data_IF_014428477116
#
_entry.id   IF_014428477116
#
_cell.length_a   1.000
_cell.length_b   1.000
_cell.length_c   1.000
_cell.angle_alpha   90.00
_cell.angle_beta   90.00
_cell.angle_gamma   90.00
#
_symmetry.space_group_name_H-M   'P 1'
#
loop_
_entity.id
_entity.type
_entity.pdbx_description
1 polymer ?
#
# COMPACT_ATOMS: atom_id res chain seq x y z
N UNK A 1 -13.35 -64.12 -35.97
CA UNK A 1 -13.98 -63.15 -36.47
C UNK A 1 -14.25 -62.54 -35.52
N UNK A 2 -13.60 -61.66 -35.52
CA UNK A 2 -13.74 -60.26 -34.93
C UNK A 2 -12.26 -59.54 -34.76
N UNK A 3 -11.82 -58.34 -35.26
CA UNK A 3 -10.57 -57.69 -35.57
C UNK A 3 -10.40 -56.56 -34.10
N UNK A 4 -9.04 -57.12 -33.86
CA UNK A 4 -8.27 -56.21 -32.89
C UNK A 4 -7.87 -54.70 -33.80
N UNK A 5 -8.52 -53.93 -32.79
CA UNK A 5 -8.30 -52.35 -33.22
C UNK A 5 -7.93 -51.66 -32.09
N UNK A 6 -6.49 -51.89 -31.65
CA UNK A 6 -6.03 -51.09 -30.62
C UNK A 6 -4.51 -50.55 -30.85
N UNK A 7 -4.19 -50.19 -32.20
CA UNK A 7 -3.74 -47.94 -31.54
C UNK A 7 -2.32 -48.84 -31.07
N UNK A 8 -1.13 -48.72 -31.93
CA UNK A 8 0.06 -48.34 -30.81
C UNK A 8 0.14 -46.96 -30.09
N UNK A 9 0.03 -46.60 -29.63
CA UNK A 9 0.12 -45.44 -28.63
C UNK A 9 1.69 -45.32 -28.47
N UNK A 10 2.98 -45.15 -29.53
CA UNK A 10 4.30 -45.01 -29.21
C UNK A 10 4.56 -43.50 -28.17
N UNK A 11 4.42 -43.97 -27.00
CA UNK A 11 4.82 -42.58 -25.87
C UNK A 11 6.14 -42.44 -26.37
N UNK A 12 6.99 -41.23 -27.10
CA UNK A 12 8.15 -40.95 -27.36
C UNK A 12 8.02 -39.94 -25.89
N UNK A 13 9.00 -41.05 -24.83
CA UNK A 13 9.75 -39.88 -23.62
C UNK A 13 10.28 -39.11 -24.52
N UNK A 14 10.53 -38.00 -24.56
CA UNK A 14 11.71 -36.88 -24.35
C UNK A 14 11.86 -36.48 -23.66
N UNK A 15 13.06 -37.12 -22.81
CA UNK A 15 13.82 -36.88 -22.01
C UNK A 15 14.60 -35.60 -21.60
N UNK A 16 14.14 -34.43 -20.98
CA UNK A 16 15.02 -33.50 -20.36
C UNK A 16 15.44 -33.29 -19.63
N UNK A 17 16.68 -34.49 -19.21
CA UNK A 17 17.57 -34.78 -18.34
C UNK A 17 18.45 -33.31 -18.34
N UNK A 18 18.00 -32.17 -16.77
CA UNK A 18 19.00 -31.27 -16.46
C UNK A 18 19.85 -31.07 -15.64
N UNK A 19 21.19 -31.83 -16.53
CA UNK A 19 22.31 -32.24 -16.08
C UNK A 19 22.47 -31.01 -15.03
N UNK A 20 22.96 -30.81 -14.02
CA UNK A 20 23.49 -30.12 -13.69
C UNK A 20 25.50 -29.88 -13.28
N UNK A 21 25.87 -29.48 -14.53
CA UNK A 21 27.41 -29.35 -14.49
C UNK A 21 27.90 -28.19 -13.89
N UNK A 22 28.60 -28.13 -12.94
CA UNK A 22 29.44 -26.99 -12.31
C UNK A 22 30.48 -25.75 -13.22
N UNK A 23 29.78 -24.71 -13.18
CA UNK A 23 30.98 -23.57 -12.92
C UNK A 23 30.74 -22.46 -12.85
N UNK A 24 30.53 -21.63 -11.96
CA UNK A 24 30.97 -20.46 -11.58
C UNK A 24 30.38 -19.01 -12.31
N UNK A 25 28.93 -18.09 -11.73
CA UNK A 25 29.33 -17.27 -11.51
C UNK A 25 28.38 -17.41 -9.89
N UNK A 26 29.48 -16.64 -9.12
CA UNK A 26 29.12 -16.82 -7.70
C UNK A 26 28.76 -14.53 -8.15
N UNK A 27 27.45 -14.82 -8.58
CA UNK A 27 26.38 -13.26 -8.54
C UNK A 27 25.94 -13.86 -7.63
N UNK A 28 26.00 -12.58 -6.70
CA UNK A 28 25.45 -12.42 -5.21
C UNK A 28 24.02 -12.23 -5.34
N UNK A 29 23.37 -14.13 -4.78
CA UNK A 29 22.16 -13.95 -4.80
C UNK A 29 21.85 -12.95 -3.16
N UNK A 30 22.32 -12.25 -3.11
CA UNK A 30 22.13 -11.06 -1.75
C UNK A 30 21.85 -9.69 -2.25
N UNK A 31 21.89 -9.35 -3.50
CA UNK A 31 20.97 -8.31 -3.88
C UNK A 31 19.51 -8.27 -4.05
N UNK A 32 18.77 -9.39 -3.70
CA UNK A 32 17.36 -9.41 -4.31
C UNK A 32 16.62 -9.75 -2.51
N UNK A 33 17.24 -9.93 -1.58
CA UNK A 33 16.66 -9.96 -0.37
C UNK A 33 16.49 -8.61 0.51
N UNK A 34 17.04 -7.56 0.15
CA UNK A 34 16.91 -6.51 0.80
C UNK A 34 16.06 -5.51 -0.07
N UNK A 35 14.83 -6.00 -0.30
CA UNK A 35 13.68 -4.88 -0.32
C UNK A 35 14.01 -4.72 0.73
N UNK A 36 14.49 -3.14 0.70
CA UNK A 36 15.28 -2.17 1.99
C UNK A 36 13.90 -2.35 3.32
N UNK A 37 13.83 -2.50 4.36
CA UNK A 37 12.97 -2.61 4.79
C UNK A 37 12.61 -0.65 5.70
N UNK A 38 11.92 -0.29 4.45
CA UNK A 38 11.55 1.54 4.97
C UNK A 38 10.33 1.83 5.36
N UNK A 39 10.36 2.70 6.65
CA UNK A 39 9.32 3.10 6.57
C UNK A 39 8.04 3.08 6.02
N UNK A 40 8.42 3.75 5.07
CA UNK A 40 7.71 4.00 4.05
C UNK A 40 6.65 2.50 3.08
N UNK A 41 8.08 1.49 3.17
CA UNK A 41 7.24 0.25 2.84
C UNK A 41 6.66 -0.27 4.06
N UNK A 42 7.14 -0.30 5.06
CA UNK A 42 6.46 -1.00 6.12
C UNK A 42 4.69 -0.12 6.30
N UNK A 43 4.52 1.16 6.50
CA UNK A 43 3.71 1.84 6.67
C UNK A 43 2.55 1.37 4.65
N UNK A 44 3.23 0.90 4.24
CA UNK A 44 2.25 0.67 2.43
C UNK A 44 1.41 -0.58 3.22
N UNK A 45 2.77 -1.25 3.74
CA UNK A 45 1.84 -2.67 3.74
C UNK A 45 1.08 -2.88 4.86
N UNK A 46 1.06 -1.63 5.91
CA UNK A 46 0.17 -1.48 7.29
C UNK A 46 -1.19 -1.45 6.79
N UNK A 47 -1.06 0.07 5.90
CA UNK A 47 -2.06 0.54 5.61
C UNK A 47 -3.02 -0.22 4.67
N UNK A 48 -2.47 -1.24 3.14
CA UNK A 48 -2.62 -1.87 2.97
C UNK A 48 -3.65 -3.18 3.77
N UNK A 49 -3.47 -3.67 4.69
CA UNK A 49 -3.65 -5.11 5.46
C UNK A 49 -4.73 -4.55 6.42
N UNK A 50 -4.81 -2.69 6.85
CA UNK A 50 -5.13 -2.65 8.00
C UNK A 50 -6.27 -1.01 7.78
N UNK A 51 -6.34 -0.75 6.69
CA UNK A 51 -6.57 0.69 6.18
C UNK A 51 -7.62 0.39 4.89
N UNK A 52 -7.21 -0.37 4.03
CA UNK A 52 -7.74 -0.28 2.51
C UNK A 52 -9.41 -0.88 2.66
N UNK A 53 -9.84 -1.74 3.63
CA UNK A 53 -11.72 -1.71 3.77
C UNK A 53 -11.93 -0.51 3.65
N UNK A 54 -11.59 0.88 3.92
CA UNK A 54 -12.50 1.45 4.42
C UNK A 54 -11.83 2.88 3.48
N UNK A 55 -10.45 2.92 3.06
CA UNK A 55 -9.99 4.30 2.53
C UNK A 55 -9.08 3.20 1.34
N UNK A 56 -9.03 4.22 0.07
CA UNK A 56 -8.39 4.35 -0.93
C UNK A 56 -7.04 4.39 -0.26
N UNK A 57 -5.90 3.65 -0.43
CA UNK A 57 -4.97 3.92 0.29
C UNK A 57 -3.80 4.15 -0.96
N UNK A 58 -3.73 4.03 -1.90
CA UNK A 58 -2.98 4.20 -3.00
C UNK A 58 -3.30 5.13 -3.94
N UNK A 59 -2.27 5.81 -4.91
CA UNK A 59 -2.90 7.12 -5.46
C UNK A 59 -3.78 6.52 -6.99
N UNK A 60 -4.55 7.49 -6.72
CA UNK A 60 -5.67 7.46 -8.21
C UNK A 60 -6.34 6.14 -8.06
N UNK A 61 -6.90 5.96 -6.67
CA UNK A 61 -8.07 4.93 -6.55
C UNK A 61 -9.48 5.90 -5.57
N UNK A 62 -10.01 5.37 -5.66
CA UNK A 62 -11.48 5.59 -4.83
C UNK A 62 -11.69 4.96 -3.54
N UNK A 63 -11.85 5.67 -2.69
CA UNK A 63 -11.99 4.83 -1.15
C UNK A 63 -13.61 3.81 -1.09
N UNK A 64 -13.61 2.78 -1.34
CA UNK A 64 -14.68 1.83 -0.85
C UNK A 64 -16.07 2.30 0.37
N UNK A 65 -15.42 3.12 0.91
CA UNK A 65 -16.67 4.40 2.00
C UNK A 65 -16.28 5.36 1.33
N UNK A 66 -17.91 6.37 1.41
CA UNK A 66 -18.18 7.38 0.22
C UNK A 66 -17.56 8.67 1.59
N UNK A 67 -17.19 8.19 2.52
CA UNK A 67 -17.07 9.26 3.54
C UNK A 67 -15.55 9.19 4.19
N UNK A 68 -15.12 7.98 3.28
CA UNK A 68 -13.57 7.98 4.26
C UNK A 68 -12.92 8.58 2.93
N UNK A 69 -11.81 10.04 3.52
CA UNK A 69 -11.10 10.05 2.29
C UNK A 69 -9.71 9.24 1.72
N UNK A 70 -9.46 9.56 0.84
CA UNK A 70 -8.16 8.62 0.53
C UNK A 70 -7.09 9.37 0.97
N UNK A 71 -5.74 8.43 0.98
CA UNK A 71 -4.74 8.99 1.76
C UNK A 71 -3.85 10.20 0.99
N UNK A 72 -4.03 9.93 -0.37
CA UNK A 72 -3.60 10.76 -1.43
C UNK A 72 -4.53 12.13 -1.09
N UNK A 73 -5.41 11.99 -1.07
CA UNK A 73 -6.50 13.17 -0.41
C UNK A 73 -5.84 13.97 0.75
N UNK A 74 -5.54 13.51 1.87
CA UNK A 74 -4.61 13.84 2.68
C UNK A 74 -3.59 14.20 2.79
N UNK A 75 -3.07 13.27 2.03
CA UNK A 75 -1.34 14.05 1.66
C UNK A 75 -1.78 14.97 1.39
N UNK A 76 -1.92 15.58 0.52
CA UNK A 76 -1.94 16.46 -0.44
C UNK A 76 -2.83 17.91 0.12
N UNK A 77 -3.33 17.58 1.04
CA UNK A 77 -4.53 18.41 1.57
C UNK A 77 -3.84 19.81 2.35
N UNK A 78 -4.22 21.11 2.03
CA UNK A 78 -3.49 22.01 2.36
C UNK A 78 -3.16 22.06 4.16
N UNK A 79 -1.96 22.70 4.18
CA UNK A 79 -1.29 22.40 5.42
C UNK A 79 -1.14 21.46 6.39
N UNK A 80 -1.21 20.85 5.59
CA UNK A 80 -0.70 19.40 6.04
C UNK A 80 1.10 19.48 6.16
N UNK A 81 1.36 18.65 7.90
CA UNK A 81 3.11 18.28 7.55
C UNK A 81 3.16 16.70 8.50
N UNK A 82 4.33 16.73 8.64
CA UNK A 82 4.31 15.41 9.00
C UNK A 82 3.77 15.25 10.25
N UNK A 83 3.80 16.05 11.38
CA UNK A 83 3.80 16.59 12.77
C UNK A 83 2.14 16.68 12.72
N UNK A 84 1.25 17.59 11.83
CA UNK A 84 0.21 17.32 11.83
C UNK A 84 -0.66 16.18 11.78
N UNK A 85 0.23 15.21 10.41
CA UNK A 85 -0.50 13.86 10.29
C UNK A 85 0.00 13.21 11.20
N UNK A 86 0.79 13.29 11.99
CA UNK A 86 1.16 11.92 13.07
C UNK A 86 0.55 12.42 14.04
N UNK A 87 -0.39 13.44 14.75
CA UNK A 87 -1.18 14.12 15.59
C UNK A 87 -2.43 13.66 15.04
N UNK A 88 -2.79 13.98 14.03
CA UNK A 88 -4.35 13.37 13.27
C UNK A 88 -4.24 11.73 13.75
N UNK A 89 -3.34 11.10 12.79
CA UNK A 89 -3.05 9.72 13.35
C UNK A 89 -3.54 8.86 14.07
N UNK A 90 -3.27 9.82 15.97
CA UNK A 90 -3.11 9.69 17.15
C UNK A 90 -4.86 9.70 17.46
N UNK A 91 -5.05 10.63 16.94
CA UNK A 91 -6.24 10.91 17.19
C UNK A 91 -7.74 11.44 16.24
N UNK A 92 -7.40 10.96 15.50
CA UNK A 92 -7.75 10.61 14.03
C UNK A 92 -8.73 9.41 14.30
N UNK A 93 -9.55 8.89 13.96
CA UNK A 93 -10.86 8.34 13.93
C UNK A 93 -10.95 7.46 15.33
N UNK A 94 -12.19 7.87 15.72
CA UNK A 94 -13.01 7.58 17.05
C UNK A 94 -13.28 6.40 17.53
N UNK A 95 -12.59 5.35 17.30
CA UNK A 95 -12.20 4.19 18.14
C UNK A 95 -13.37 3.72 19.20
N UNK A 96 -14.76 3.46 19.12
CA UNK A 96 -14.48 1.85 18.50
C UNK A 96 -15.83 2.61 17.65
N UNK A 97 -16.13 3.77 17.62
CA UNK A 97 -17.31 4.00 16.85
C UNK A 97 -17.38 4.34 15.39
N UNK A 98 -15.77 4.70 14.50
CA UNK A 98 -16.09 4.65 13.26
C UNK A 98 -14.62 3.84 12.79
N UNK A 99 -13.98 3.85 13.77
CA UNK A 99 -12.80 2.21 13.41
C UNK A 99 -13.06 1.18 14.31
N UNK A 100 -12.46 -0.03 13.63
CA UNK A 100 -12.52 -1.46 14.52
C UNK A 100 -11.45 -1.85 15.70
N UNK A 101 -10.58 -0.68 15.17
CA UNK A 101 -9.00 -0.59 16.05
C UNK A 101 -8.51 0.48 16.15
N UNK A 102 -7.74 0.62 17.40
CA UNK A 102 -6.47 1.36 17.43
C UNK A 102 -5.23 1.26 16.40
N UNK A 103 -4.85 1.94 15.63
CA UNK A 103 -3.38 2.36 15.00
C UNK A 103 -2.52 2.30 16.71
N UNK A 104 -1.51 0.96 16.78
CA UNK A 104 -0.28 1.10 17.42
C UNK A 104 0.59 2.29 16.84
N UNK A 105 1.05 3.15 17.95
CA UNK A 105 2.23 3.91 18.14
C UNK A 105 3.22 3.50 17.61
N UNK A 106 3.80 2.85 17.43
CA UNK A 106 4.96 2.19 16.67
C UNK A 106 4.55 2.06 15.29
N UNK A 107 3.58 2.16 14.49
CA UNK A 107 3.32 2.02 13.36
C UNK A 107 2.73 3.61 12.48
N UNK A 108 2.38 4.61 13.63
CA UNK A 108 1.88 6.11 13.35
C UNK A 108 3.00 6.78 12.32
N UNK A 109 4.60 6.32 12.65
CA UNK A 109 5.22 7.20 11.90
C UNK A 109 5.92 6.51 10.31
N UNK A 110 5.50 5.28 10.06
CA UNK A 110 5.38 4.29 9.43
C UNK A 110 4.52 4.56 8.16
N UNK A 111 3.14 5.06 8.82
CA UNK A 111 2.31 5.42 7.90
C UNK A 111 2.01 6.99 7.53
N UNK A 112 2.72 7.70 8.27
CA UNK A 112 3.04 9.22 8.01
C UNK A 112 3.87 9.20 6.86
N UNK A 113 5.34 8.13 6.77
CA UNK A 113 6.40 8.23 5.99
C UNK A 113 5.84 7.55 4.60
N UNK A 114 4.87 6.92 4.74
CA UNK A 114 4.18 6.24 3.29
C UNK A 114 3.13 7.57 2.88
N UNK A 115 2.35 7.79 3.53
CA UNK A 115 1.00 8.61 3.19
C UNK A 115 2.28 9.62 2.54
N UNK A 116 2.91 10.71 2.91
CA UNK A 116 3.61 11.65 2.84
C UNK A 116 4.47 11.04 1.14
N UNK A 117 4.80 9.77 1.04
CA UNK A 117 5.19 9.39 -0.64
C UNK A 117 3.76 9.99 -1.47
N UNK A 118 2.88 10.03 -1.15
CA UNK A 118 1.46 10.30 -1.68
C UNK A 118 1.71 11.67 -2.69
N UNK A 119 2.23 13.17 -1.98
CA UNK A 119 1.87 13.74 -2.76
C UNK A 119 2.60 14.40 -3.90
N UNK A 120 1.57 15.20 -4.67
CA UNK A 120 1.95 15.38 -5.66
C UNK A 120 1.60 17.23 -5.95
N UNK A 121 3.03 17.75 -6.57
CA UNK A 121 2.28 19.28 -6.92
C UNK A 121 1.37 19.29 -7.84
N UNK A 122 1.12 18.31 -8.93
CA UNK A 122 0.30 18.32 -10.03
C UNK A 122 -1.30 17.39 -9.05
N UNK A 123 -1.45 17.66 -8.33
CA UNK A 123 -2.30 16.69 -7.47
C UNK A 123 -3.70 17.86 -7.67
N UNK A 124 -4.61 16.86 -8.47
CA UNK A 124 -5.97 17.38 -9.03
C UNK A 124 -7.03 15.81 -8.38
N UNK A 125 -8.15 16.35 -7.86
CA UNK A 125 -9.10 15.75 -6.94
C UNK A 125 -9.47 15.40 -8.69
N UNK A 126 -9.63 13.96 -7.81
CA UNK A 126 -10.87 13.39 -8.69
C UNK A 126 -12.31 14.07 -8.94
N UNK A 127 -12.89 14.50 -9.83
CA UNK A 127 -13.86 15.21 -10.50
C UNK A 127 -15.27 14.73 -9.86
N UNK A 128 -15.17 15.29 -8.43
CA UNK A 128 -16.19 14.67 -7.34
C UNK A 128 -15.66 14.38 -5.92
N UNK A 129 -14.60 14.62 -6.07
CA UNK A 129 -13.85 13.62 -5.01
C UNK A 129 -13.21 14.81 -4.04
N UNK A 130 -13.43 15.95 -4.38
CA UNK A 130 -13.16 17.46 -3.49
C UNK A 130 -13.25 16.94 -1.72
N UNK A 131 -12.50 16.96 -1.24
CA UNK A 131 -12.48 16.79 0.16
C UNK A 131 -13.75 16.94 0.81
N UNK A 132 -14.63 16.47 1.10
CA UNK A 132 -15.72 17.22 1.69
C UNK A 132 -14.73 18.00 3.54
N UNK A 133 -15.17 18.89 3.78
CA UNK A 133 -14.69 19.55 4.89
C UNK A 133 -14.81 18.68 6.15
N UNK A 134 -13.69 18.64 6.17
CA UNK A 134 -13.58 17.23 7.21
C UNK A 134 -14.65 17.12 8.46
N UNK A 135 -16.02 16.34 8.15
CA UNK A 135 -16.43 16.02 9.07
C UNK A 135 -16.32 15.22 10.00
N UNK A 136 -16.11 15.40 10.85
CA UNK A 136 -15.55 15.78 12.81
C UNK A 136 -13.60 15.16 12.53
N UNK A 137 -13.34 16.15 13.25
CA UNK A 137 -12.08 16.62 13.39
C UNK A 137 -10.82 16.83 12.25
N UNK A 138 -10.98 17.94 11.87
CA UNK A 138 -10.03 19.00 11.04
C UNK A 138 -9.03 18.68 11.69
N UNK A 139 -7.83 18.18 10.04
CA UNK A 139 -6.63 18.20 10.24
C UNK A 139 -5.74 19.14 10.84
N UNK A 140 -5.02 19.26 12.02
CA UNK A 140 -4.79 20.26 12.76
C UNK A 140 -4.20 21.28 11.40
N UNK A 141 -4.25 22.47 11.02
CA UNK A 141 -3.27 22.68 10.43
C UNK A 141 -1.84 23.53 11.22
N UNK A 142 -1.00 22.97 10.49
CA UNK A 142 0.20 23.23 11.42
C UNK A 142 0.05 24.91 11.30
N UNK A 143 0.20 25.46 12.67
CA UNK A 143 0.66 27.21 12.80
C UNK A 143 1.87 27.54 12.10
N UNK A 144 1.57 28.19 10.50
CA UNK A 144 2.65 29.02 10.37
C UNK A 144 3.53 29.70 11.26
N UNK A 145 4.38 28.71 11.21
CA UNK A 145 5.53 29.54 12.36
C UNK A 145 5.87 30.52 11.20
N UNK A 146 5.30 31.87 11.99
CA UNK A 146 5.78 32.98 11.68
C UNK A 146 7.11 33.50 11.67
N UNK A 147 8.07 33.94 10.88
CA UNK A 147 9.08 34.21 10.93
C UNK A 147 9.27 35.63 11.62
#
# INVERSE_FOLDING_TARGET
MKTPALLAFAVLLSACEMTPTDRGLAASATAAAAASDSPELRGQSFAQNRCADCHAVERLHTSPVPNAPSFEAVANAPGVTRESLSQWLRTSHDYPREMYFEIPEERIDDLVAYMLTLRSEDYEPAIGLAPAPAAHGSLPRAAAAAR
#
